data_IF_488581852480
#
_entry.id   IF_488581852480
#
_cell.length_a   1.000
_cell.length_b   1.000
_cell.length_c   1.000
_cell.angle_alpha   90.00
_cell.angle_beta   90.00
_cell.angle_gamma   90.00
#
_symmetry.space_group_name_H-M   'P 1'
#
loop_
_entity.id
_entity.type
_entity.pdbx_description
1 polymer ?
#
# COMPACT_ATOMS: atom_id res chain seq x y z
N UNK A 1 17.39 9.90 -6.17
CA UNK A 1 16.85 11.33 -5.96
C UNK A 1 15.67 11.72 -7.32
N UNK A 2 14.14 12.03 -6.71
CA UNK A 2 13.09 12.24 -7.70
C UNK A 2 13.26 13.96 -8.04
N UNK A 3 13.00 14.44 -9.54
CA UNK A 3 13.13 15.50 -9.75
C UNK A 3 12.11 16.04 -8.89
N UNK A 4 11.67 17.57 -8.26
CA UNK A 4 10.75 17.92 -7.48
C UNK A 4 9.30 18.79 -8.58
N UNK A 5 9.95 18.50 -9.79
CA UNK A 5 9.01 19.36 -10.85
C UNK A 5 7.95 18.06 -11.49
N UNK A 6 8.03 16.84 -11.15
CA UNK A 6 7.58 15.35 -11.96
C UNK A 6 6.70 15.12 -10.52
N UNK A 7 5.57 14.11 -10.60
CA UNK A 7 4.87 13.03 -10.03
C UNK A 7 5.99 12.32 -9.54
N UNK A 8 5.65 11.98 -8.19
CA UNK A 8 6.43 11.42 -6.85
C UNK A 8 6.45 9.80 -7.46
N UNK A 9 5.63 9.42 -7.86
CA UNK A 9 5.62 8.05 -8.77
C UNK A 9 6.76 7.24 -9.45
N UNK A 10 7.47 6.45 -8.26
CA UNK A 10 8.12 5.80 -9.02
C UNK A 10 8.27 4.53 -9.62
N UNK A 11 7.27 3.64 -9.43
CA UNK A 11 7.07 2.22 -9.91
C UNK A 11 5.56 2.15 -9.80
N UNK A 12 4.76 1.25 -10.41
CA UNK A 12 3.55 0.34 -10.54
C UNK A 12 3.66 -0.97 -9.65
N UNK A 13 4.24 -1.58 -8.89
CA UNK A 13 3.63 -2.52 -8.40
C UNK A 13 2.07 -3.39 -8.82
N UNK A 14 2.30 -4.01 -9.62
CA UNK A 14 0.95 -5.05 -10.05
C UNK A 14 0.95 -6.50 -9.69
N UNK A 15 0.10 -7.25 -9.21
CA UNK A 15 -0.13 -8.34 -9.10
C UNK A 15 -1.43 -9.12 -9.42
N UNK A 16 -0.75 -10.26 -9.90
CA UNK A 16 -2.31 -11.17 -10.05
C UNK A 16 -2.66 -12.70 -9.41
N UNK A 17 -3.70 -12.79 -9.13
CA UNK A 17 -4.60 -14.09 -8.18
C UNK A 17 -5.66 -14.50 -8.59
N UNK A 18 -6.01 -15.64 -8.43
CA UNK A 18 -6.77 -16.62 -8.89
C UNK A 18 -8.17 -16.15 -8.06
N UNK A 19 -7.84 -15.38 -7.09
CA UNK A 19 -8.65 -14.79 -6.04
C UNK A 19 -8.29 -13.68 -5.70
N UNK A 20 -9.15 -13.07 -4.95
CA UNK A 20 -9.12 -11.93 -3.75
C UNK A 20 -7.76 -11.69 -2.71
N UNK A 21 -7.95 -12.96 -2.26
CA UNK A 21 -7.40 -13.20 -0.83
C UNK A 21 -5.38 -14.32 -1.30
N UNK A 22 -5.61 -14.45 -2.79
CA UNK A 22 -4.09 -15.07 -3.24
C UNK A 22 -3.54 -14.14 -3.76
N UNK A 23 -4.01 -12.86 -4.58
CA UNK A 23 -3.47 -11.51 -4.96
C UNK A 23 -3.13 -10.31 -3.84
N UNK A 24 -4.29 -10.71 -2.95
CA UNK A 24 -3.76 -10.05 -1.78
C UNK A 24 -2.37 -10.48 -0.58
N UNK A 25 -2.22 -12.07 -0.50
CA UNK A 25 -1.15 -12.66 -0.21
C UNK A 25 0.25 -12.31 -1.19
N UNK A 26 -0.23 -12.53 -2.50
CA UNK A 26 0.84 -11.58 -3.30
C UNK A 26 1.69 -10.06 -3.52
N UNK A 27 0.73 -9.35 -2.93
CA UNK A 27 0.68 -8.31 -3.02
C UNK A 27 1.67 -7.91 -1.85
N UNK A 28 1.23 -8.45 -0.26
CA UNK A 28 1.97 -8.90 0.77
C UNK A 28 3.76 -9.33 0.67
N UNK A 29 3.87 -10.12 -0.38
CA UNK A 29 5.54 -10.62 -0.42
C UNK A 29 5.66 -9.89 -1.16
N UNK A 30 5.23 -8.96 -2.01
CA UNK A 30 5.93 -8.20 -3.08
C UNK A 30 6.21 -6.79 -2.93
N UNK A 31 5.61 -6.75 -1.82
CA UNK A 31 5.71 -4.98 -1.06
C UNK A 31 7.02 -5.25 0.11
N UNK A 32 7.03 -7.01 1.12
CA UNK A 32 7.81 -7.09 2.10
C UNK A 32 9.48 -7.49 1.28
N UNK A 33 9.16 -7.94 -0.11
CA UNK A 33 10.71 -7.99 -0.98
C UNK A 33 10.85 -6.47 -1.62
N UNK A 34 10.11 -5.54 -1.52
CA UNK A 34 10.45 -4.43 -2.15
C UNK A 34 11.83 -3.44 -1.28
N UNK A 35 12.72 -3.44 -2.64
CA UNK A 35 13.88 -2.76 -1.89
C UNK A 35 14.04 -1.25 -2.59
N UNK A 36 13.95 -0.45 -1.65
CA UNK A 36 14.16 1.30 -2.58
C UNK A 36 14.78 1.70 -1.70
N UNK A 37 16.12 2.09 -2.18
CA UNK A 37 16.56 3.12 -1.27
C UNK A 37 17.14 4.64 -1.83
N UNK A 38 17.34 5.41 -1.04
CA UNK A 38 17.88 6.88 -1.23
C UNK A 38 16.93 7.82 -1.04
N UNK A 39 15.34 7.47 -0.50
CA UNK A 39 14.11 7.61 -0.89
C UNK A 39 12.88 7.60 -0.08
N UNK A 40 12.06 8.08 0.95
CA UNK A 40 11.21 7.59 1.60
C UNK A 40 10.24 7.25 0.10
N UNK A 41 9.37 6.19 0.64
CA UNK A 41 8.48 5.57 0.19
C UNK A 41 6.71 5.01 0.39
N UNK A 42 5.93 5.00 -0.48
CA UNK A 42 4.36 4.92 -0.16
C UNK A 42 4.74 3.46 0.28
N UNK A 43 5.41 2.41 0.27
CA UNK A 43 5.24 0.96 0.50
C UNK A 43 5.10 0.41 1.70
N UNK A 44 5.79 0.99 2.93
CA UNK A 44 5.15 0.87 4.41
C UNK A 44 4.03 0.99 4.63
N UNK A 45 3.54 2.20 4.20
CA UNK A 45 1.79 2.44 4.32
C UNK A 45 1.19 1.43 3.92
N UNK A 46 1.13 1.48 2.49
CA UNK A 46 0.37 0.12 1.98
C UNK A 46 0.23 -0.55 2.57
N UNK A 47 1.52 -1.05 2.73
CA UNK A 47 2.03 -2.91 3.44
C UNK A 47 1.37 -3.19 4.75
N UNK A 48 1.42 -1.81 5.87
CA UNK A 48 0.11 -2.18 6.34
C UNK A 48 -1.36 -2.39 6.27
N UNK A 49 -1.53 -1.41 5.16
CA UNK A 49 -2.73 -1.25 4.94
C UNK A 49 -3.28 -2.41 4.30
N UNK A 50 -2.57 -3.46 3.80
CA UNK A 50 -3.24 -4.79 3.70
C UNK A 50 -3.64 -5.63 4.52
N UNK A 51 -2.49 -5.64 6.04
CA UNK A 51 -3.37 -6.43 7.11
C UNK A 51 -4.76 -5.82 7.63
N UNK A 52 -5.33 -4.36 7.35
CA UNK A 52 -6.11 -3.94 7.83
C UNK A 52 -7.99 -5.09 7.27
N UNK A 53 -8.62 -5.67 8.30
CA UNK A 53 -9.78 -6.29 8.02
C UNK A 53 -10.62 -5.44 7.40
N UNK A 54 -10.89 -4.09 7.42
CA UNK A 54 -11.71 -3.49 5.97
C UNK A 54 -11.30 -3.55 4.69
N UNK A 55 -9.96 -3.65 4.86
CA UNK A 55 -9.33 -3.59 3.55
C UNK A 55 -9.30 -5.19 2.75
N UNK A 56 -8.96 -6.25 3.61
CA UNK A 56 -9.22 -7.59 3.50
C UNK A 56 -10.51 -8.30 2.97
N UNK A 57 -11.49 -8.09 3.76
CA UNK A 57 -13.23 -8.10 3.32
C UNK A 57 -13.41 -7.02 2.80
N UNK A 58 -13.15 -6.10 1.67
CA UNK A 58 -13.82 -4.88 0.92
C UNK A 58 -14.61 -4.46 1.19
N UNK A 59 -14.89 -4.37 2.92
CA UNK A 59 -15.62 -3.00 3.48
C UNK A 59 -15.11 -1.62 3.38
N UNK A 60 -14.82 -1.03 2.46
CA UNK A 60 -14.44 0.54 2.89
C UNK A 60 -15.02 1.67 1.60
N UNK A 61 -14.32 2.74 1.67
CA UNK A 61 -15.01 3.74 0.91
C UNK A 61 -13.94 4.77 0.39
N UNK A 62 -14.40 5.81 0.09
CA UNK A 62 -13.61 7.05 -0.20
C UNK A 62 -12.64 7.66 0.25
N UNK A 63 -13.28 7.55 1.66
CA UNK A 63 -12.27 8.51 2.98
C UNK A 63 -12.02 7.53 3.87
N UNK A 64 -11.46 5.95 3.64
CA UNK A 64 -11.40 4.96 4.52
C UNK A 64 -9.94 4.89 4.81
N UNK A 65 -8.80 5.29 4.05
CA UNK A 65 -7.55 5.81 4.34
C UNK A 65 -7.46 6.67 5.28
N UNK A 66 -8.11 7.61 4.90
CA UNK A 66 -8.22 8.79 6.01
C UNK A 66 -8.60 8.73 7.22
N UNK A 67 -9.79 8.10 7.69
CA UNK A 67 -10.10 7.60 9.03
C UNK A 67 -9.63 6.67 9.49
N UNK A 68 -8.89 5.56 8.62
CA UNK A 68 -7.56 4.70 8.95
C UNK A 68 -6.22 5.15 9.69
N UNK A 69 -5.42 6.26 8.93
CA UNK A 69 -4.33 6.82 9.74
C UNK A 69 -5.04 8.05 11.29
N UNK A 70 -6.22 8.25 11.00
CA UNK A 70 -6.72 8.94 12.34
C UNK A 70 -6.85 7.97 13.32
N UNK A 71 -7.31 6.97 13.28
CA UNK A 71 -7.48 5.70 14.37
C UNK A 71 -5.96 5.56 14.75
N UNK A 72 -5.36 5.51 13.65
CA UNK A 72 -3.77 5.13 14.15
C UNK A 72 -2.53 6.21 14.61
N UNK A 73 -2.98 7.33 15.52
CA UNK A 73 -2.52 8.33 15.37
C UNK A 73 -1.29 8.92 14.70
N UNK A 74 -1.52 8.43 13.15
CA UNK A 74 -0.67 8.89 12.88
C UNK A 74 -0.71 9.95 11.91
N UNK A 75 -1.66 11.00 12.11
CA UNK A 75 -1.98 12.06 11.13
C UNK A 75 -2.49 13.04 12.10
#
# INVERSE_FOLDING_TARGET
FVPPYYDSLVAKVIVHGRDRRTALAKMRRALDELVVEGIHTTAPLQRALLDDTAFREATFHTRFVDQWLVARGER
#
